data_IF_816853709637
#
_entry.id   IF_816853709637
#
_cell.length_a   1.000
_cell.length_b   1.000
_cell.length_c   1.000
_cell.angle_alpha   90.00
_cell.angle_beta   90.00
_cell.angle_gamma   90.00
#
_symmetry.space_group_name_H-M   'P 1'
#
loop_
_entity.id
_entity.type
_entity.pdbx_description
1 polymer ?
#
# COMPACT_ATOMS: atom_id res chain seq x y z
N UNK A 1 13.65 15.16 -30.81
CA UNK A 1 14.95 14.01 -30.14
C UNK A 1 15.34 13.89 -28.72
N UNK A 2 14.43 14.96 -28.03
CA UNK A 2 14.31 14.54 -26.70
C UNK A 2 13.49 13.40 -26.16
N UNK A 3 12.42 13.65 -26.90
CA UNK A 3 11.01 12.50 -26.56
C UNK A 3 11.20 10.85 -26.65
N UNK A 4 12.11 10.70 -27.91
CA UNK A 4 12.60 9.57 -28.18
C UNK A 4 13.58 9.16 -27.07
N UNK A 5 14.62 9.76 -26.55
CA UNK A 5 15.50 9.02 -25.36
C UNK A 5 14.28 8.99 -24.25
N UNK A 6 13.55 9.71 -23.90
CA UNK A 6 12.46 9.06 -22.61
C UNK A 6 11.86 7.81 -22.88
N UNK A 7 11.67 7.50 -23.76
CA UNK A 7 10.92 6.41 -24.29
C UNK A 7 11.36 4.84 -23.98
N UNK A 8 12.67 5.30 -23.72
CA UNK A 8 14.01 4.24 -23.10
C UNK A 8 14.61 4.40 -22.16
N UNK A 9 14.63 5.94 -21.84
CA UNK A 9 15.53 5.95 -20.91
C UNK A 9 14.79 5.34 -18.88
N UNK A 10 13.35 5.47 -19.55
CA UNK A 10 12.78 5.26 -17.73
C UNK A 10 12.62 3.42 -17.94
N UNK A 11 12.24 2.52 -18.85
CA UNK A 11 12.15 1.43 -19.04
C UNK A 11 13.75 0.82 -18.53
N UNK A 12 14.91 1.53 -19.29
CA UNK A 12 15.97 1.27 -18.83
C UNK A 12 16.76 1.50 -17.29
N UNK A 13 16.13 2.20 -17.17
CA UNK A 13 16.29 2.75 -15.09
C UNK A 13 15.49 2.06 -14.41
N UNK A 14 14.39 1.51 -14.45
CA UNK A 14 13.33 0.30 -13.99
C UNK A 14 14.27 -0.77 -14.23
N UNK A 15 14.58 -1.38 -15.27
CA UNK A 15 15.18 -2.87 -15.47
C UNK A 15 16.62 -2.61 -14.83
N UNK A 16 17.54 -1.34 -14.68
CA UNK A 16 18.80 -1.03 -13.75
C UNK A 16 18.49 -1.06 -12.70
N UNK A 17 17.48 -0.30 -11.98
CA UNK A 17 17.01 -0.22 -10.77
C UNK A 17 16.37 -2.24 -9.97
N UNK A 18 15.89 -2.76 -10.97
CA UNK A 18 15.69 -4.60 -10.20
C UNK A 18 17.18 -4.65 -10.58
N UNK A 19 17.89 -5.08 -11.64
CA UNK A 19 18.87 -5.67 -11.65
C UNK A 19 19.67 -5.58 -10.07
N UNK A 20 19.74 -4.10 -9.98
CA UNK A 20 20.66 -3.56 -8.55
C UNK A 20 20.08 -4.17 -7.24
N UNK A 21 18.09 -4.02 -7.35
CA UNK A 21 17.71 -4.76 -6.08
C UNK A 21 18.04 -6.13 -6.14
N UNK A 22 18.14 -6.98 -7.47
CA UNK A 22 18.63 -8.35 -7.07
C UNK A 22 19.84 -8.58 -6.80
N UNK A 23 20.94 -7.73 -7.36
CA UNK A 23 22.45 -7.70 -6.67
C UNK A 23 22.55 -7.71 -4.70
N UNK A 24 21.73 -6.47 -4.68
CA UNK A 24 21.56 -6.15 -2.96
C UNK A 24 20.95 -7.30 -1.81
N UNK A 25 20.35 -7.91 -2.87
CA UNK A 25 19.15 -9.65 -1.98
C UNK A 25 20.36 -10.46 -1.62
N UNK A 26 21.05 -10.50 -0.72
CA UNK A 26 21.85 -11.67 -0.18
C UNK A 26 21.31 -12.79 -0.64
N UNK A 27 19.42 -13.25 -0.77
CA UNK A 27 19.31 -14.36 -1.25
C UNK A 27 19.79 -14.88 -2.75
N UNK A 28 19.75 -13.71 -3.54
CA UNK A 28 20.30 -14.48 -5.16
C UNK A 28 21.54 -14.02 -5.38
N UNK A 29 22.63 -13.45 -4.06
CA UNK A 29 23.59 -13.01 -4.29
C UNK A 29 24.61 -12.96 -3.32
N UNK A 30 24.58 -13.68 -2.37
CA UNK A 30 25.26 -14.23 -1.11
C UNK A 30 26.70 -14.08 -1.04
N UNK A 31 27.58 -13.44 -2.51
CA UNK A 31 28.36 -13.74 -2.43
C UNK A 31 29.30 -11.93 -2.45
N UNK A 32 28.19 -11.57 -2.78
CA UNK A 32 28.27 -10.03 -2.91
C UNK A 32 28.82 -9.26 -1.05
N UNK A 33 30.35 -8.76 -1.39
CA UNK A 33 30.35 -8.41 0.05
C UNK A 33 29.86 -7.12 0.36
N UNK A 34 29.75 -6.59 1.87
CA UNK A 34 29.05 -6.10 2.83
C UNK A 34 29.33 -4.14 2.25
N UNK A 35 30.70 -3.59 1.43
CA UNK A 35 30.99 -2.69 1.14
C UNK A 35 30.11 -2.33 -0.64
N UNK A 36 29.98 -3.30 -1.47
CA UNK A 36 29.52 -3.55 -2.73
C UNK A 36 27.82 -3.35 -2.43
N UNK A 37 27.44 -3.97 -1.78
CA UNK A 37 26.11 -4.33 -1.33
C UNK A 37 25.70 -2.54 -1.02
N UNK A 38 26.04 -2.40 0.34
CA UNK A 38 26.02 -0.70 0.63
C UNK A 38 25.93 -0.19 -0.42
N UNK A 39 26.67 0.61 -1.59
CA UNK A 39 26.96 1.63 -2.98
C UNK A 39 25.92 0.95 -3.32
N UNK A 40 25.38 -0.42 -4.22
CA UNK A 40 24.44 -0.83 -4.78
C UNK A 40 23.42 -0.71 -3.95
N UNK A 41 23.10 -0.35 -2.83
CA UNK A 41 21.88 0.15 -2.29
C UNK A 41 21.61 1.17 -2.27
N UNK A 42 22.49 2.18 -2.07
CA UNK A 42 22.48 3.77 -2.72
C UNK A 42 22.48 3.90 -4.03
N UNK A 43 23.41 3.23 -4.71
CA UNK A 43 22.26 3.33 -6.47
C UNK A 43 21.17 2.90 -6.51
N UNK A 44 21.02 2.16 -6.12
CA UNK A 44 19.13 1.77 -6.15
C UNK A 44 18.55 2.73 -5.88
N UNK A 45 18.76 3.35 -4.46
CA UNK A 45 17.40 4.43 -4.34
C UNK A 45 17.60 5.80 -4.92
N UNK A 46 18.74 5.62 -5.19
CA UNK A 46 19.12 7.24 -6.51
C UNK A 46 18.09 6.96 -7.44
N UNK A 47 18.42 5.72 -8.52
CA UNK A 47 17.62 5.14 -9.02
C UNK A 47 16.57 5.15 -9.54
N UNK A 48 15.38 4.59 -7.89
CA UNK A 48 14.38 4.87 -8.02
C UNK A 48 13.55 6.62 -7.15
N UNK A 49 14.51 7.18 -7.30
CA UNK A 49 14.35 8.52 -7.05
C UNK A 49 14.01 9.32 -8.28
N UNK A 50 14.84 9.02 -9.67
CA UNK A 50 15.47 9.62 -10.85
C UNK A 50 13.93 8.71 -11.86
N UNK A 51 13.85 7.54 -11.26
CA UNK A 51 12.47 6.72 -12.28
C UNK A 51 11.30 7.76 -11.75
N UNK A 52 11.05 8.01 -10.25
CA UNK A 52 9.98 8.85 -10.00
C UNK A 52 9.75 9.82 -10.22
N UNK A 53 10.82 10.69 -10.43
CA UNK A 53 10.67 12.34 -10.59
C UNK A 53 10.66 11.54 -12.56
N UNK A 54 11.56 11.01 -13.29
CA UNK A 54 10.91 11.12 -14.77
C UNK A 54 9.26 10.64 -14.63
N UNK A 55 8.67 9.58 -14.03
CA UNK A 55 7.12 9.57 -14.31
C UNK A 55 6.67 10.58 -14.02
N UNK A 56 6.97 11.98 -12.41
CA UNK A 56 6.55 12.66 -12.35
C UNK A 56 6.06 13.96 -13.60
N UNK A 57 6.91 13.86 -14.12
CA UNK A 57 7.43 14.55 -16.24
C UNK A 57 6.29 13.93 -16.71
N UNK A 58 6.76 12.69 -16.88
CA UNK A 58 5.60 12.33 -18.07
C UNK A 58 4.48 12.40 -18.01
N UNK A 59 3.64 12.76 -16.66
CA UNK A 59 2.04 12.88 -16.41
C UNK A 59 2.06 14.44 -17.05
N UNK A 60 3.30 15.23 -17.49
CA UNK A 60 3.20 16.38 -18.28
C UNK A 60 2.69 16.58 -19.66
N UNK A 61 2.87 15.03 -20.60
CA UNK A 61 3.08 14.78 -21.77
C UNK A 61 1.84 15.53 -22.36
N UNK A 62 1.96 15.75 -23.51
CA UNK A 62 0.67 15.93 -23.73
C UNK A 62 -0.17 14.75 -24.66
N UNK A 63 -1.84 14.65 -24.03
CA UNK A 63 -2.47 13.56 -24.18
C UNK A 63 -2.37 12.93 -25.49
N UNK A 64 -2.16 13.67 -26.76
CA UNK A 64 -1.77 12.81 -27.98
C UNK A 64 -0.44 11.95 -28.05
N UNK A 65 0.37 11.86 -27.05
CA UNK A 65 1.41 10.87 -26.73
C UNK A 65 1.23 9.65 -26.03
N UNK A 66 -0.13 9.55 -25.90
CA UNK A 66 -0.67 8.39 -24.36
C UNK A 66 -1.57 7.36 -24.80
N UNK A 67 -1.03 6.49 -25.10
CA UNK A 67 -2.55 5.26 -25.72
C UNK A 67 -2.91 4.85 -24.66
N UNK A 68 -4.58 5.05 -24.22
CA UNK A 68 -5.22 4.11 -23.36
C UNK A 68 -5.35 3.45 -23.45
N UNK A 69 -5.35 2.35 -22.53
CA UNK A 69 -5.70 0.97 -22.95
C UNK A 69 -7.01 0.74 -22.36
N UNK A 70 -8.18 0.50 -22.86
CA UNK A 70 -9.40 0.05 -22.79
C UNK A 70 -9.11 -1.48 -21.45
N UNK A 71 -9.60 -1.67 -20.59
CA UNK A 71 -9.57 -2.79 -19.70
C UNK A 71 -11.06 -3.90 -20.26
N UNK A 72 -10.63 -4.82 -20.16
CA UNK A 72 -11.92 -5.85 -20.11
C UNK A 72 -13.05 -5.37 -19.63
N UNK A 73 -14.59 -5.95 -20.13
CA UNK A 73 -15.65 -4.81 -19.56
C UNK A 73 -16.07 -5.89 -18.13
N UNK A 74 -15.44 -6.83 -18.08
CA UNK A 74 -15.44 -7.46 -16.38
C UNK A 74 -14.81 -6.41 -15.29
N UNK A 75 -13.22 -5.93 -15.92
CA UNK A 75 -12.76 -5.28 -15.01
C UNK A 75 -13.20 -3.70 -15.06
N UNK A 76 -13.43 -3.42 -15.71
CA UNK A 76 -14.32 -1.95 -15.58
C UNK A 76 -16.05 -2.20 -14.99
N UNK A 77 -16.34 -3.50 -14.55
CA UNK A 77 -17.82 -3.51 -14.40
C UNK A 77 -17.05 -3.55 -12.83
N UNK A 78 -16.25 -4.49 -12.34
CA UNK A 78 -16.00 -4.54 -11.04
C UNK A 78 -14.79 -3.41 -10.29
N UNK A 79 -14.22 -2.10 -11.00
CA UNK A 79 -13.74 -1.28 -10.52
C UNK A 79 -13.91 0.15 -11.00
N UNK A 80 -15.22 0.35 -11.64
CA UNK A 80 -15.83 1.48 -12.08
C UNK A 80 -17.18 1.59 -12.36
N UNK A 81 -17.86 0.57 -11.60
CA UNK A 81 -19.50 0.29 -11.61
C UNK A 81 -19.80 0.57 -10.49
N UNK A 82 -21.10 1.45 -10.00
CA UNK A 82 -21.37 1.48 -8.84
C UNK A 82 -22.49 0.30 -8.17
N UNK A 83 -22.73 -0.51 -9.22
CA UNK A 83 -23.71 -2.18 -8.52
C UNK A 83 -22.66 -2.72 -7.92
N UNK A 84 -21.39 -2.75 -8.77
CA UNK A 84 -20.02 -3.97 -8.16
C UNK A 84 -19.84 -3.51 -6.42
N UNK A 85 -20.17 -2.56 -6.33
CA UNK A 85 -19.91 -2.21 -4.55
C UNK A 85 -20.79 -3.26 -4.11
N UNK A 86 -21.58 -3.89 -4.66
CA UNK A 86 -22.21 -4.83 -3.65
C UNK A 86 -21.03 -5.85 -3.53
N UNK A 87 -20.08 -6.40 -4.28
CA UNK A 87 -19.60 -7.15 -4.23
C UNK A 87 -18.43 -6.84 -3.29
N UNK A 88 -18.18 -5.84 -3.15
CA UNK A 88 -16.99 -5.12 -2.40
C UNK A 88 -17.81 -4.66 -0.63
N UNK A 89 -18.57 -4.80 -0.83
CA UNK A 89 -19.33 -4.30 0.58
C UNK A 89 -19.02 -5.79 1.90
N UNK A 90 -19.22 -6.68 1.30
CA UNK A 90 -19.08 -7.91 2.44
C UNK A 90 -17.48 -8.04 2.43
N UNK A 91 -16.81 -8.08 1.89
CA UNK A 91 -14.93 -7.80 1.58
C UNK A 91 -14.63 -6.44 2.71
N UNK A 92 -14.91 -5.26 2.18
CA UNK A 92 -14.95 -4.24 3.34
C UNK A 92 -15.69 -4.66 4.47
N UNK A 93 -16.66 -5.34 4.67
CA UNK A 93 -17.09 -5.46 6.31
C UNK A 93 -15.85 -6.16 7.28
N UNK A 94 -16.07 -7.24 6.62
CA UNK A 94 -14.82 -8.12 6.85
C UNK A 94 -13.66 -7.47 7.28
N UNK A 95 -12.46 -7.15 6.39
CA UNK A 95 -11.60 -6.02 6.78
C UNK A 95 -11.40 -4.99 7.50
N UNK A 96 -13.07 -4.63 7.70
CA UNK A 96 -13.46 -3.40 8.62
C UNK A 96 -13.60 -3.94 10.10
N UNK A 97 -13.94 -4.87 9.90
CA UNK A 97 -14.38 -5.73 11.30
C UNK A 97 -13.16 -6.58 12.09
N UNK A 98 -12.00 -6.92 11.58
CA UNK A 98 -11.01 -7.51 11.45
C UNK A 98 -10.29 -6.50 12.09
N UNK A 99 -9.28 -5.12 11.05
CA UNK A 99 -9.02 -4.30 11.84
C UNK A 99 -9.65 -3.21 12.82
N UNK A 100 -10.99 -3.61 13.09
CA UNK A 100 -11.73 -2.84 14.35
C UNK A 100 -11.74 -3.53 15.83
N UNK A 101 -11.31 -4.80 15.53
CA UNK A 101 -11.47 -5.91 16.73
C UNK A 101 -9.57 -5.87 16.99
N UNK A 102 -9.04 -6.09 15.91
CA UNK A 102 -7.62 -5.74 16.10
C UNK A 102 -6.99 -4.77 17.06
N UNK A 103 -7.72 -3.19 16.61
CA UNK A 103 -7.18 -2.49 17.43
C UNK A 103 -7.85 -1.71 18.46
N UNK A 104 -9.10 -2.24 18.47
CA UNK A 104 -9.67 -2.63 20.07
C UNK A 104 -9.12 -3.33 21.38
N UNK A 105 -8.48 -4.13 20.81
CA UNK A 105 -7.99 -5.73 21.83
C UNK A 105 -6.54 -4.30 22.21
N UNK A 106 -5.98 -3.93 21.33
CA UNK A 106 -4.32 -3.35 21.52
C UNK A 106 -4.71 -2.32 22.07
N UNK A 107 -6.01 -1.49 22.21
CA UNK A 107 -6.09 -0.43 23.16
C UNK A 107 -6.97 -0.28 24.32
N UNK A 108 -7.57 -1.17 24.42
CA UNK A 108 -8.12 -1.83 25.79
C UNK A 108 -7.26 -2.77 26.86
N UNK A 109 -6.36 -3.80 25.78
CA UNK A 109 -5.52 -4.79 26.24
C UNK A 109 -4.28 -4.57 27.15
N UNK A 110 -3.44 -5.28 27.69
CA UNK A 110 -2.70 -4.79 28.82
C UNK A 110 -1.08 -4.59 27.85
N UNK A 111 0.04 -4.08 27.87
CA UNK A 111 0.83 -3.16 27.43
C UNK A 111 0.96 -3.06 26.32
N UNK A 112 -0.16 -2.39 25.34
CA UNK A 112 0.05 -1.67 24.63
C UNK A 112 0.09 0.03 25.12
N UNK A 113 -1.09 0.00 25.12
CA UNK A 113 -1.01 1.77 25.56
C UNK A 113 -0.66 2.30 27.00
N UNK A 114 0.04 1.36 27.55
CA UNK A 114 0.79 1.60 28.69
C UNK A 114 1.77 1.18 29.08
N UNK A 115 2.97 1.25 27.67
CA UNK A 115 4.35 1.49 27.62
C UNK A 115 4.70 0.75 26.44
N UNK A 116 4.08 0.25 25.71
CA UNK A 116 4.69 -0.59 24.23
C UNK A 116 4.82 -2.07 24.84
N UNK A 117 5.37 -1.98 25.91
CA UNK A 117 5.59 -3.53 26.13
C UNK A 117 5.29 -4.75 25.36
N UNK A 118 4.13 -4.87 24.96
CA UNK A 118 3.75 -5.55 23.86
C UNK A 118 4.03 -5.92 22.54
N UNK A 119 4.35 -4.73 22.12
CA UNK A 119 4.90 -4.52 20.66
C UNK A 119 6.19 -4.87 20.53
N UNK A 120 6.81 -4.15 21.78
CA UNK A 120 8.08 -4.60 22.29
C UNK A 120 8.54 -5.82 21.96
N UNK A 121 8.19 -6.86 23.04
CA UNK A 121 7.89 -8.24 23.00
C UNK A 121 8.22 -8.66 21.42
N UNK A 122 6.84 -7.89 20.99
CA UNK A 122 6.56 -9.06 19.27
C UNK A 122 7.95 -8.35 17.99
N UNK A 123 8.28 -7.24 18.51
CA UNK A 123 9.29 -6.71 17.91
C UNK A 123 10.83 -7.61 18.06
N UNK A 124 10.88 -7.53 19.80
CA UNK A 124 12.21 -8.50 19.66
C UNK A 124 12.08 -10.08 19.49
N UNK A 125 10.67 -10.30 19.41
CA UNK A 125 10.83 -11.50 18.78
C UNK A 125 10.56 -11.70 16.96
N UNK A 126 10.71 -10.86 16.50
CA UNK A 126 10.52 -10.48 14.85
C UNK A 126 12.33 -10.56 14.51
N UNK A 127 12.61 -9.83 14.99
CA UNK A 127 14.19 -9.40 15.34
C UNK A 127 14.97 -11.13 15.11
N UNK A 128 14.70 -11.73 16.25
CA UNK A 128 15.43 -12.96 16.85
C UNK A 128 16.34 -13.79 15.32
N UNK A 129 17.46 -13.93 15.66
CA UNK A 129 17.93 -15.28 14.79
C UNK A 129 17.86 -16.20 15.63
N UNK A 130 17.04 -17.59 15.32
CA UNK A 130 16.93 -18.74 15.84
C UNK A 130 17.97 -19.15 15.80
N UNK A 131 19.06 -20.06 16.52
CA UNK A 131 20.14 -20.97 16.25
C UNK A 131 20.18 -22.35 15.46
N UNK A 132 18.56 -22.46 15.63
CA UNK A 132 18.12 -23.54 14.42
C UNK A 132 16.75 -23.10 13.56
N UNK A 133 16.61 -23.52 12.32
CA UNK A 133 15.65 -23.30 11.89
C UNK A 133 15.54 -21.79 11.25
N UNK A 134 14.44 -21.41 10.33
CA UNK A 134 14.69 -20.05 10.05
C UNK A 134 14.17 -18.65 10.48
N UNK A 135 15.05 -17.58 10.31
CA UNK A 135 14.34 -16.15 10.92
C UNK A 135 13.62 -15.71 10.28
N UNK A 136 12.43 -15.06 11.29
CA UNK A 136 11.22 -14.74 10.81
C UNK A 136 11.40 -13.68 10.17
N UNK A 137 12.17 -12.78 10.06
CA UNK A 137 12.33 -11.73 9.36
C UNK A 137 13.52 -12.43 7.49
N UNK A 138 13.20 -12.28 6.70
CA UNK A 138 13.10 -12.80 5.64
C UNK A 138 14.61 -11.42 5.42
N UNK A 139 14.22 -10.26 5.16
CA UNK A 139 14.80 -8.55 4.58
C UNK A 139 15.36 -7.89 5.80
N UNK A 140 16.92 -8.07 5.38
CA UNK A 140 17.61 -8.34 6.50
C UNK A 140 17.56 -6.31 6.60
N UNK A 141 17.06 -5.22 5.87
CA UNK A 141 16.73 -3.81 5.92
C UNK A 141 15.40 -3.41 7.13
N UNK A 142 14.72 -4.68 7.03
CA UNK A 142 13.48 -4.77 7.89
C UNK A 142 14.08 -4.87 9.30
N UNK A 143 14.10 -6.48 9.15
CA UNK A 143 15.46 -6.05 10.75
C UNK A 143 15.98 -5.04 11.51
N UNK A 144 16.67 -4.47 10.31
CA UNK A 144 17.50 -3.25 11.30
C UNK A 144 17.23 -2.21 11.31
N UNK A 145 15.56 -1.68 10.75
CA UNK A 145 14.15 -0.77 10.77
C UNK A 145 13.76 -1.79 12.08
N UNK A 146 13.47 -2.40 12.21
CA UNK A 146 12.93 -2.84 13.49
C UNK A 146 13.95 -2.73 14.65
N UNK A 147 15.31 -3.12 14.53
CA UNK A 147 16.41 -3.03 15.85
C UNK A 147 16.63 -1.56 15.80
N UNK A 148 16.66 -0.53 14.97
CA UNK A 148 16.73 0.82 15.52
C UNK A 148 15.40 1.58 16.10
N UNK A 149 14.45 0.79 15.94
CA UNK A 149 12.68 1.44 16.92
C UNK A 149 13.56 0.51 18.18
N UNK A 150 13.74 -0.71 18.55
CA UNK A 150 13.91 -1.09 19.83
C UNK A 150 15.09 -0.33 20.07
N UNK A 151 16.14 0.36 19.97
CA UNK A 151 17.15 0.88 20.49
C UNK A 151 16.71 1.86 20.73
N UNK A 152 15.95 2.61 20.13
CA UNK A 152 15.69 3.94 20.51
C UNK A 152 14.49 3.96 21.64
N UNK A 153 13.98 2.82 21.78
CA UNK A 153 13.09 2.95 22.94
C UNK A 153 11.38 3.64 22.31
N UNK A 154 11.08 3.15 20.54
CA UNK A 154 10.08 3.62 20.09
C UNK A 154 9.02 2.98 20.27
N UNK A 155 9.02 1.64 21.15
CA UNK A 155 7.56 0.66 21.33
C UNK A 155 6.85 1.62 21.82
N UNK A 156 6.80 2.66 22.77
CA UNK A 156 5.71 3.39 23.24
C UNK A 156 4.47 4.10 22.61
N UNK A 157 4.67 4.85 21.90
CA UNK A 157 4.32 6.29 20.82
C UNK A 157 4.20 5.39 19.64
N UNK A 158 4.83 4.02 19.48
CA UNK A 158 4.64 3.13 18.06
C UNK A 158 3.57 2.76 18.45
N UNK A 159 3.43 1.73 19.26
CA UNK A 159 2.08 1.04 19.97
C UNK A 159 0.99 1.50 19.54
N UNK A 160 1.06 2.60 20.33
CA UNK A 160 -0.03 3.85 19.89
C UNK A 160 -0.77 4.14 18.42
N UNK A 161 0.17 4.57 17.61
CA UNK A 161 0.07 4.93 16.48
C UNK A 161 -0.31 3.69 15.77
N UNK A 162 -0.24 2.44 16.17
CA UNK A 162 -0.24 0.91 15.70
C UNK A 162 -2.05 0.74 16.31
N UNK A 163 -2.46 1.12 17.41
CA UNK A 163 -3.43 0.61 17.81
C UNK A 163 -4.60 2.02 17.44
N UNK A 164 -4.13 2.80 17.37
CA UNK A 164 -5.20 3.57 16.78
C UNK A 164 -5.63 3.55 15.17
N UNK A 165 -4.09 3.59 14.72
CA UNK A 165 -4.37 3.20 13.02
C UNK A 165 -5.37 1.96 12.80
N UNK A 166 -4.98 0.93 13.42
CA UNK A 166 -5.87 -0.26 13.12
C UNK A 166 -7.14 0.11 13.59
N UNK A 167 -7.83 0.65 14.47
CA UNK A 167 -9.15 1.23 15.02
C UNK A 167 -9.62 2.09 13.82
N UNK A 168 -8.88 3.46 13.50
CA UNK A 168 -9.28 4.21 12.38
C UNK A 168 -9.60 3.36 11.19
N UNK A 169 -8.18 2.25 10.48
CA UNK A 169 -8.63 1.04 9.21
C UNK A 169 -9.93 0.83 9.45
N UNK A 170 -10.28 -0.17 10.59
CA UNK A 170 -11.90 -0.39 10.97
C UNK A 170 -13.04 0.22 10.56
N UNK A 171 -13.01 1.40 11.29
CA UNK A 171 -13.99 2.24 11.36
C UNK A 171 -14.35 2.93 9.99
N UNK A 172 -13.06 3.53 9.13
CA UNK A 172 -12.82 3.62 8.29
C UNK A 172 -13.78 2.43 7.07
N UNK A 173 -13.29 1.40 6.98
CA UNK A 173 -13.80 0.62 6.55
C UNK A 173 -15.19 -0.01 6.43
N UNK A 174 -15.43 -0.41 7.49
CA UNK A 174 -16.92 -0.57 8.54
C UNK A 174 -17.97 0.48 7.82
N UNK A 175 -17.75 1.68 7.88
CA UNK A 175 -18.79 3.17 7.27
C UNK A 175 -18.59 3.38 6.04
N UNK A 176 -17.36 2.71 5.29
CA UNK A 176 -17.14 3.05 3.96
C UNK A 176 -16.66 4.66 3.90
N UNK A 177 -16.06 5.60 4.62
CA UNK A 177 -14.94 6.58 4.95
C UNK A 177 -14.24 6.54 4.35
N UNK A 178 -13.77 6.79 2.64
CA UNK A 178 -12.54 7.27 2.28
C UNK A 178 -12.08 5.67 2.09
N UNK A 179 -12.83 5.02 1.73
CA UNK A 179 -12.40 3.44 1.62
C UNK A 179 -11.05 3.19 1.03
N UNK A 180 -11.01 3.92 0.10
CA UNK A 180 -9.94 3.80 -0.55
C UNK A 180 -8.33 4.48 0.19
N UNK A 181 -8.43 5.34 1.29
CA UNK A 181 -7.29 5.82 2.17
C UNK A 181 -7.16 4.37 3.42
N UNK A 182 -8.33 4.26 3.70
CA UNK A 182 -8.37 3.09 4.92
C UNK A 182 -7.34 1.90 4.22
N UNK A 183 -8.42 1.31 3.26
CA UNK A 183 -7.45 0.62 2.74
C UNK A 183 -5.86 0.35 2.17
N UNK A 184 -5.41 1.51 2.14
CA UNK A 184 -4.55 1.99 1.89
C UNK A 184 -3.54 1.55 2.92
N UNK A 185 -3.58 2.08 3.94
CA UNK A 185 -2.99 2.39 5.65
C UNK A 185 -3.30 0.63 5.83
N UNK A 186 -4.27 0.24 5.89
CA UNK A 186 -4.88 -1.20 6.06
C UNK A 186 -3.96 -2.09 5.08
N UNK A 187 -3.43 -1.52 3.98
CA UNK A 187 -2.77 -2.90 3.15
C UNK A 187 -1.16 -2.59 3.53
N UNK A 188 -0.21 -1.54 4.42
CA UNK A 188 1.08 -0.63 5.09
C UNK A 188 0.98 -1.16 6.15
N UNK A 189 0.12 -1.39 6.95
CA UNK A 189 0.04 -2.37 8.30
C UNK A 189 0.29 -3.76 8.30
N UNK A 190 -0.62 -4.10 7.32
CA UNK A 190 -0.51 -5.75 6.69
C UNK A 190 0.96 -5.95 6.41
N UNK A 191 1.44 -5.29 5.41
CA UNK A 191 2.83 -5.71 4.72
C UNK A 191 4.03 -5.45 5.87
N UNK A 192 3.87 -4.70 6.94
CA UNK A 192 4.71 -4.61 7.97
C UNK A 192 4.18 -5.99 8.93
N UNK A 193 2.80 -6.57 8.78
CA UNK A 193 3.61 -7.58 9.47
C UNK A 193 3.75 -9.19 9.22
N UNK A 194 3.55 -9.04 7.84
CA UNK A 194 3.80 -10.13 6.84
C UNK A 194 5.77 -9.96 6.90
N UNK A 195 6.55 -8.67 6.30
CA UNK A 195 7.26 -8.42 6.95
C UNK A 195 8.15 -9.21 7.97
N UNK A 196 7.45 -8.79 8.88
CA UNK A 196 8.03 -9.22 10.55
C UNK A 196 7.82 -10.83 11.09
N UNK A 197 7.36 -11.48 9.85
CA UNK A 197 6.66 -13.06 9.97
C UNK A 197 5.34 -13.74 10.24
N UNK A 198 4.48 -12.25 10.72
CA UNK A 198 3.44 -12.79 11.00
C UNK A 198 2.45 -13.30 9.66
N UNK A 199 2.36 -14.87 9.66
CA UNK A 199 1.06 -14.99 8.51
C UNK A 199 -0.40 -14.69 9.03
N UNK A 200 -0.54 -15.92 9.95
CA UNK A 200 -2.19 -15.64 9.88
C UNK A 200 -2.53 -15.84 9.26
N UNK A 201 -3.71 -14.94 9.46
CA UNK A 201 -4.65 -14.13 8.46
C UNK A 201 -4.34 -12.82 7.78
N UNK A 202 -3.48 -12.58 7.80
CA UNK A 202 -2.36 -11.40 7.07
C UNK A 202 -2.43 -11.54 5.29
N UNK A 203 -1.93 -12.63 5.22
CA UNK A 203 -1.83 -12.72 3.27
C UNK A 203 -3.54 -12.92 2.63
N UNK A 204 -4.26 -13.11 3.51
CA UNK A 204 -5.56 -12.75 3.05
C UNK A 204 -6.19 -11.51 3.01
N UNK A 205 -5.80 -10.81 4.34
CA UNK A 205 -6.20 -9.72 4.40
C UNK A 205 -5.56 -8.93 3.63
N UNK A 206 -4.17 -8.79 3.40
CA UNK A 206 -3.78 -8.07 2.49
C UNK A 206 -4.15 -8.29 0.68
N UNK A 207 -4.61 -9.68 0.24
CA UNK A 207 -5.22 -10.04 -0.90
C UNK A 207 -6.19 -9.13 -1.52
N UNK A 208 -7.28 -9.11 -0.10
CA UNK A 208 -8.75 -8.33 -0.06
C UNK A 208 -8.53 -7.07 -0.05
N UNK A 209 -7.60 -6.37 0.57
CA UNK A 209 -7.21 -4.82 0.83
C UNK A 209 -6.63 -4.47 -0.69
N UNK A 210 -5.83 -4.96 -1.23
CA UNK A 210 -5.31 -4.43 -2.57
C UNK A 210 -6.72 -4.58 -3.84
N UNK A 211 -7.55 -5.77 -3.60
CA UNK A 211 -8.69 -5.38 -4.43
C UNK A 211 -9.55 -4.10 -4.01
N UNK A 212 -9.34 -3.86 -2.65
CA UNK A 212 -10.36 -2.17 -2.28
C UNK A 212 -9.96 -1.06 -3.15
N UNK A 213 -8.33 -1.11 -2.70
CA UNK A 213 -7.64 -0.16 -3.36
C UNK A 213 -7.63 0.04 -4.83
N UNK A 214 -7.51 -0.89 -5.41
CA UNK A 214 -7.92 -1.09 -7.12
C UNK A 214 -9.23 -0.61 -7.08
N UNK A 215 -10.53 -0.72 -6.69
CA UNK A 215 -11.96 -0.47 -6.34
C UNK A 215 -12.00 0.87 -5.51
N UNK A 216 -11.62 1.49 -5.14
CA UNK A 216 -11.59 2.72 -4.54
C UNK A 216 -12.50 3.76 -4.45
N UNK A 217 -12.98 3.92 -5.93
CA UNK A 217 -14.13 4.71 -5.97
C UNK A 217 -15.25 3.95 -5.96
N UNK A 218 -15.94 2.56 -6.17
CA UNK A 218 -16.79 2.11 -5.89
C UNK A 218 -16.91 1.05 -4.70
N UNK A 219 -15.97 0.70 -4.20
CA UNK A 219 -16.13 0.10 -2.66
C UNK A 219 -16.79 0.80 -1.40
N UNK A 220 -16.58 1.98 -1.73
CA UNK A 220 -17.38 2.67 -0.47
C UNK A 220 -18.44 3.12 -1.01
N UNK A 221 -19.17 2.85 -2.01
CA UNK A 221 -20.78 3.32 -2.71
C UNK A 221 -21.84 3.10 -1.64
N UNK A 222 -21.59 2.36 -0.83
CA UNK A 222 -22.96 1.51 -0.04
C UNK A 222 -22.14 1.67 1.06
N UNK A 223 -21.89 3.15 1.43
CA UNK A 223 -21.46 3.62 2.49
C UNK A 223 -20.98 5.63 2.50
N UNK A 224 -20.89 5.82 3.38
CA UNK A 224 -20.26 7.38 3.38
C UNK A 224 -19.87 7.58 2.02
N UNK A 225 -18.80 6.90 1.44
CA UNK A 225 -18.03 7.51 0.31
C UNK A 225 -19.46 8.39 -0.19
N UNK A 226 -20.36 7.53 -0.77
CA UNK A 226 -21.51 8.09 -1.85
C UNK A 226 -21.75 9.44 -1.64
N UNK A 227 -21.62 10.03 -0.67
CA UNK A 227 -21.98 11.62 -0.34
C UNK A 227 -20.61 12.18 -0.04
N UNK A 228 -19.71 11.55 0.36
CA UNK A 228 -18.22 12.07 0.38
C UNK A 228 -17.67 12.23 -1.05
N UNK A 229 -17.34 11.52 -1.69
CA UNK A 229 -15.94 11.62 -2.82
C UNK A 229 -16.95 12.45 -3.76
N UNK A 230 -18.36 12.73 -3.94
CA UNK A 230 -18.70 13.86 -4.99
C UNK A 230 -18.17 15.12 -4.40
N UNK A 231 -18.17 15.16 -3.22
CA UNK A 231 -17.84 16.77 -2.50
C UNK A 231 -16.50 16.73 -2.73
N UNK A 232 -15.73 15.97 -2.57
CA UNK A 232 -13.73 15.92 -2.90
C UNK A 232 -13.57 15.62 -3.97
N UNK A 233 -14.66 16.06 -5.20
CA UNK A 233 -14.51 16.34 -6.63
C UNK A 233 -14.23 14.89 -7.50
N UNK A 234 -14.44 13.77 -6.71
CA UNK A 234 -14.63 12.61 -7.16
C UNK A 234 -16.26 12.42 -7.91
N UNK A 235 -17.47 12.94 -8.67
CA UNK A 235 -18.58 12.75 -8.75
C UNK A 235 -18.77 11.39 -9.42
N UNK A 236 -19.77 10.78 -8.92
CA UNK A 236 -20.75 9.75 -9.56
C UNK A 236 -20.86 9.65 -11.12
N UNK A 237 -20.29 9.55 -11.95
CA UNK A 237 -20.68 9.72 -14.06
C UNK A 237 -22.04 9.11 -13.81
N UNK A 238 -23.03 10.06 -14.56
CA UNK A 238 -24.38 9.25 -15.60
C UNK A 238 -23.48 8.56 -16.23
N UNK A 239 -23.18 7.35 -16.52
CA UNK A 239 -23.57 6.70 -17.88
C UNK A 239 -24.65 6.57 -18.65
N UNK A 240 -25.08 7.45 -19.38
CA UNK A 240 -26.25 7.33 -20.54
C UNK A 240 -25.97 5.77 -21.45
N UNK A 241 -26.43 4.91 -21.71
CA UNK A 241 -26.09 3.82 -22.33
C UNK A 241 -26.11 4.09 -23.62
N UNK A 242 -25.06 4.09 -24.01
CA UNK A 242 -24.41 4.24 -25.88
C UNK A 242 -23.68 5.62 -26.36
N UNK A 243 -24.17 6.53 -24.86
CA UNK A 243 -23.68 8.05 -25.59
C UNK A 243 -21.72 8.31 -25.45
N UNK A 244 -21.34 9.09 -26.10
CA UNK A 244 -20.17 9.61 -25.62
C UNK A 244 -20.09 10.35 -24.08
N UNK A 245 -18.68 9.62 -23.40
CA UNK A 245 -18.70 10.56 -22.32
C UNK A 245 -18.70 11.76 -22.63
N UNK A 246 -20.06 12.62 -22.33
CA UNK A 246 -20.28 14.18 -22.06
C UNK A 246 -19.26 14.74 -21.35
N UNK A 247 -18.13 15.37 -21.78
CA UNK A 247 -17.43 16.16 -20.42
C UNK A 247 -18.42 16.94 -19.81
N UNK A 248 -18.46 17.22 -18.04
CA UNK A 248 -18.61 17.80 -17.42
C UNK A 248 -18.51 19.81 -18.26
N UNK A 249 -19.90 20.45 -18.39
CA UNK A 249 -19.52 21.61 -18.68
C UNK A 249 -19.31 22.47 -17.86
N UNK A 250 -18.19 22.82 -17.31
CA UNK A 250 -17.22 23.78 -16.17
C UNK A 250 -16.24 24.16 -16.40
N UNK A 251 -15.41 24.38 -17.37
CA UNK A 251 -14.28 24.93 -17.63
C UNK A 251 -14.03 25.31 -18.57
N UNK A 252 -15.36 26.57 -18.76
CA UNK A 252 -14.46 27.85 -19.66
C UNK A 252 -14.70 29.12 -18.87
N UNK A 253 -13.66 29.49 -18.32
CA UNK A 253 -13.39 31.02 -18.39
C UNK A 253 -11.89 31.60 -17.70
#
# INVERSE_FOLDING_TARGET
MLARYRSFAVPLAVVAAAVLFYMVNPWFFPAVGSTERGVATVVFWVLMIVVLVLLFEDRKAPEAETVEVEGPAFTRYLFSNTRAGLIWLPIRLFLGFEWAVAGYDKLTGPGWTDGGSALLGYWKSAVAIPTTGHAAITFEWYRSFLQFLIDHGAQGWFAWLVSVGELAVGIGLLLGILTGIAAFFGATMNMSYLLAGSTSVNPVMFAFTIGLILAWKVAGYYGVDRYLLPRLGVPWGARTPGGPVVASPGSVS
#
